data_IF_829908756338
#
_entry.id   IF_829908756338
#
_cell.length_a   1.000
_cell.length_b   1.000
_cell.length_c   1.000
_cell.angle_alpha   90.00
_cell.angle_beta   90.00
_cell.angle_gamma   90.00
#
_symmetry.space_group_name_H-M   'P 1'
#
loop_
_entity.id
_entity.type
_entity.pdbx_description
1 polymer ?
#
# COMPACT_ATOMS: atom_id res chain seq x y z
N UNK A 1 -18.76 60.05 49.82
CA UNK A 1 -19.30 61.29 48.85
C UNK A 1 -18.82 60.48 47.48
N UNK A 2 -19.72 60.64 46.55
CA UNK A 2 -18.85 60.65 45.45
C UNK A 2 -18.39 59.60 44.54
N UNK A 3 -19.65 58.71 43.43
CA UNK A 3 -19.46 58.85 42.06
C UNK A 3 -18.26 59.54 41.27
N UNK A 4 -17.77 58.14 40.74
CA UNK A 4 -18.09 58.36 39.13
C UNK A 4 -17.26 58.05 38.37
N UNK A 5 -17.98 56.66 37.46
CA UNK A 5 -17.61 56.13 36.14
C UNK A 5 -16.73 56.95 35.18
N UNK A 6 -15.81 56.28 34.48
CA UNK A 6 -15.85 56.16 32.93
C UNK A 6 -14.59 55.09 32.56
N UNK A 7 -14.83 54.33 31.61
CA UNK A 7 -15.26 54.04 30.75
C UNK A 7 -13.73 53.85 29.42
N UNK A 8 -13.67 52.82 29.21
CA UNK A 8 -12.70 51.78 28.33
C UNK A 8 -13.25 50.76 27.43
N UNK A 9 -14.22 50.97 27.17
CA UNK A 9 -14.55 50.08 25.91
C UNK A 9 -13.43 50.52 24.83
N UNK A 10 -12.59 49.16 24.29
CA UNK A 10 -11.78 49.39 23.57
C UNK A 10 -10.36 48.47 23.51
N UNK A 11 -10.80 47.26 24.48
CA UNK A 11 -9.55 46.70 24.10
C UNK A 11 -9.69 45.28 24.02
N UNK A 12 -11.16 45.29 23.60
CA UNK A 12 -12.19 43.43 23.86
C UNK A 12 -11.99 42.93 22.23
N UNK A 13 -11.97 43.82 21.11
CA UNK A 13 -12.20 43.88 19.67
C UNK A 13 -10.99 43.63 18.69
N UNK A 14 -9.58 43.53 19.17
CA UNK A 14 -8.46 43.27 18.58
C UNK A 14 -7.27 41.88 18.90
N UNK A 15 -8.01 41.01 19.39
CA UNK A 15 -7.08 39.94 19.77
C UNK A 15 -8.09 38.89 19.81
N UNK A 16 -9.06 38.56 19.03
CA UNK A 16 -9.28 37.43 18.52
C UNK A 16 -9.38 37.23 16.75
N UNK A 17 -8.79 38.01 16.17
CA UNK A 17 -8.61 38.10 14.88
C UNK A 17 -7.64 37.09 14.67
N UNK A 18 -6.23 36.92 15.17
CA UNK A 18 -5.47 36.14 14.70
C UNK A 18 -5.29 34.73 14.94
N UNK A 19 -5.96 33.86 15.52
CA UNK A 19 -6.24 32.13 15.86
C UNK A 19 -6.87 31.55 14.74
N UNK A 20 -7.30 31.79 13.82
CA UNK A 20 -7.99 31.73 12.73
C UNK A 20 -7.62 30.92 11.51
N UNK A 21 -6.16 31.31 11.49
CA UNK A 21 -5.16 30.41 10.32
C UNK A 21 -4.53 29.60 10.30
N UNK A 22 -4.58 28.81 11.57
CA UNK A 22 -3.87 27.33 11.45
C UNK A 22 -4.50 26.27 11.55
N UNK A 23 -5.78 26.02 10.93
CA UNK A 23 -6.29 24.67 10.52
C UNK A 23 -6.60 24.75 8.92
N UNK A 24 -5.30 24.61 8.07
CA UNK A 24 -5.66 23.94 6.93
C UNK A 24 -4.58 22.28 6.91
N UNK A 25 -5.67 21.46 7.26
CA UNK A 25 -5.28 20.34 7.14
C UNK A 25 -4.94 19.54 5.68
N UNK A 26 -3.89 19.75 5.35
CA UNK A 26 -3.22 19.20 4.41
C UNK A 26 -3.55 17.33 4.68
N UNK A 27 -4.72 17.19 4.35
CA UNK A 27 -5.17 15.86 3.41
C UNK A 27 -4.69 15.36 2.53
N UNK A 28 -3.16 15.24 2.73
CA UNK A 28 -2.66 14.55 1.76
C UNK A 28 -3.39 13.18 1.21
N UNK A 29 -3.94 13.15 0.42
CA UNK A 29 -4.97 11.84 -0.05
C UNK A 29 -3.63 11.21 -0.80
N UNK A 30 -3.08 10.23 0.56
CA UNK A 30 -2.22 9.13 0.09
C UNK A 30 -2.86 8.10 -1.02
N UNK A 31 -2.43 8.18 -2.24
CA UNK A 31 -2.99 7.23 -2.99
C UNK A 31 -3.02 5.87 -2.59
N UNK A 32 -4.15 5.57 -2.03
CA UNK A 32 -4.38 3.83 -1.79
C UNK A 32 -3.68 3.16 -2.54
N UNK A 33 -2.51 2.87 -2.47
CA UNK A 33 -2.31 1.57 -2.99
C UNK A 33 -3.36 0.74 -3.81
N UNK A 34 -4.50 0.56 -4.71
CA UNK A 34 -5.40 -0.24 -4.29
C UNK A 34 -4.65 -1.61 -4.37
N UNK A 35 -5.46 -2.80 -3.73
CA UNK A 35 -5.53 -3.84 -3.85
C UNK A 35 -6.43 -4.33 -5.50
N UNK A 36 -5.38 -4.51 -6.49
CA UNK A 36 -5.66 -4.94 -7.74
C UNK A 36 -5.67 -6.85 -7.16
N UNK A 37 -7.09 -7.47 -7.67
CA UNK A 37 -6.94 -8.50 -8.32
C UNK A 37 -6.70 -8.68 -9.24
N UNK A 38 -5.34 -9.51 -9.55
CA UNK A 38 -4.79 -10.11 -10.67
C UNK A 38 -5.01 -11.57 -11.15
N UNK A 39 -5.54 -11.73 -12.11
CA UNK A 39 -5.79 -13.75 -12.37
C UNK A 39 -4.41 -14.32 -13.04
N UNK A 40 -4.12 -15.02 -12.35
CA UNK A 40 -3.19 -16.22 -12.46
C UNK A 40 -3.60 -16.75 -13.60
N UNK A 41 -2.53 -17.27 -14.56
CA UNK A 41 -2.99 -17.92 -15.97
C UNK A 41 -2.62 -19.55 -14.90
N UNK A 42 -3.91 -20.34 -15.85
CA UNK A 42 -4.04 -21.11 -14.92
C UNK A 42 -3.17 -22.22 -15.10
N UNK A 43 -2.51 -23.24 -14.59
CA UNK A 43 -1.37 -24.38 -14.56
C UNK A 43 -0.68 -24.71 -13.21
N UNK A 44 -0.14 -25.21 -13.42
CA UNK A 44 0.90 -26.42 -12.23
C UNK A 44 1.93 -25.30 -12.51
N UNK A 45 3.00 -25.03 -11.39
CA UNK A 45 2.04 -24.51 -10.41
C UNK A 45 1.46 -23.76 -9.67
N UNK A 46 1.76 -22.46 -10.40
CA UNK A 46 1.20 -21.16 -9.72
C UNK A 46 -0.24 -21.20 -9.42
N UNK A 47 -1.18 -22.00 -10.23
CA UNK A 47 -2.81 -22.01 -9.75
C UNK A 47 -2.84 -22.72 -8.53
N UNK A 48 -2.37 -23.84 -8.60
CA UNK A 48 -2.70 -24.63 -6.95
C UNK A 48 -2.30 -23.88 -5.95
N UNK A 49 -0.84 -23.07 -6.09
CA UNK A 49 -0.63 -21.89 -4.90
C UNK A 49 -1.61 -21.00 -4.31
N UNK A 50 -2.15 -20.09 -5.86
CA UNK A 50 -3.18 -19.32 -5.54
C UNK A 50 -4.23 -19.99 -4.78
N UNK A 51 -4.70 -21.36 -5.32
CA UNK A 51 -6.34 -22.10 -5.10
C UNK A 51 -5.81 -22.81 -3.11
N UNK A 52 -4.40 -22.47 -2.98
CA UNK A 52 -4.27 -23.11 -1.61
C UNK A 52 -3.52 -22.29 -0.44
N UNK A 53 -3.16 -20.95 -0.92
CA UNK A 53 -2.55 -20.01 -0.35
C UNK A 53 -3.76 -19.09 0.58
N UNK A 54 -3.20 -19.02 1.99
CA UNK A 54 -4.29 -17.82 2.40
C UNK A 54 -4.01 -16.50 1.60
N UNK A 55 -3.13 -16.00 1.12
CA UNK A 55 -2.92 -15.10 0.43
C UNK A 55 -1.79 -15.32 -0.43
N UNK A 56 -1.53 -14.86 -1.81
CA UNK A 56 -0.28 -14.64 -2.78
C UNK A 56 -0.53 -13.07 -3.55
N UNK A 57 0.64 -12.06 -2.58
CA UNK A 57 0.67 -11.44 -2.89
C UNK A 57 1.78 -10.31 -3.84
N UNK A 58 1.66 -9.98 -4.50
CA UNK A 58 2.80 -9.63 -5.93
C UNK A 58 3.17 -7.89 -5.26
N UNK A 59 4.30 -7.64 -4.52
CA UNK A 59 4.43 -6.34 -4.26
C UNK A 59 5.39 -5.52 -5.69
N UNK A 60 4.97 -4.45 -6.05
CA UNK A 60 5.87 -4.08 -7.37
C UNK A 60 6.13 -2.74 -7.20
N UNK A 61 7.13 -2.02 -7.77
CA UNK A 61 7.32 -0.82 -8.45
C UNK A 61 7.58 -0.91 -9.78
N UNK A 62 6.66 0.07 -10.78
CA UNK A 62 7.44 0.53 -11.78
C UNK A 62 7.98 1.37 -12.56
N UNK A 63 8.92 0.99 -12.88
CA UNK A 63 9.73 2.22 -13.89
C UNK A 63 9.79 2.22 -15.18
N UNK A 64 10.46 2.88 -15.90
CA UNK A 64 10.67 3.52 -17.20
C UNK A 64 10.53 2.16 -18.24
N UNK A 65 11.22 1.03 -18.19
CA UNK A 65 10.69 0.03 -18.87
C UNK A 65 11.12 -1.13 -18.53
N UNK A 66 10.90 -1.14 -16.72
CA UNK A 66 11.07 -2.52 -16.01
C UNK A 66 10.39 -2.37 -14.81
N UNK A 67 9.98 -3.57 -14.08
CA UNK A 67 9.12 -3.62 -12.99
C UNK A 67 10.33 -4.06 -11.71
N UNK A 68 10.69 -3.70 -11.25
CA UNK A 68 10.59 -4.18 -9.69
C UNK A 68 9.96 -5.22 -9.26
N UNK A 69 9.84 -6.64 -8.48
CA UNK A 69 9.17 -7.13 -8.08
C UNK A 69 9.41 -8.01 -7.30
N UNK A 70 8.22 -8.32 -5.94
CA UNK A 70 8.56 -9.81 -4.84
C UNK A 70 7.71 -10.02 -4.66
N UNK A 71 7.43 -11.52 -4.54
CA UNK A 71 6.13 -12.17 -4.16
C UNK A 71 6.42 -12.65 -2.67
N UNK A 72 5.15 -12.59 -2.56
CA UNK A 72 4.80 -12.82 -0.62
C UNK A 72 3.35 -13.81 -0.82
N UNK A 73 3.98 -15.27 0.51
CA UNK A 73 2.43 -16.05 0.12
C UNK A 73 2.74 -16.23 1.79
N UNK A 74 1.55 -16.05 2.31
CA UNK A 74 0.60 -15.98 3.49
C UNK A 74 0.22 -17.50 3.67
N UNK A 75 0.61 -18.46 4.84
CA UNK A 75 -0.25 -19.89 4.72
C UNK A 75 -0.07 -20.14 5.81
N UNK A 76 -1.02 -20.93 6.57
CA UNK A 76 -0.95 -21.26 8.39
C UNK A 76 -0.54 -20.35 9.18
N UNK A 77 -1.06 -18.33 8.82
CA UNK A 77 0.00 -17.45 9.98
C UNK A 77 1.61 -17.81 9.41
N UNK A 78 2.05 -18.36 9.02
CA UNK A 78 3.36 -18.22 8.15
C UNK A 78 3.36 -16.96 6.69
N UNK A 79 4.63 -16.19 7.05
CA UNK A 79 4.75 -15.79 5.45
C UNK A 79 5.95 -15.95 4.82
N UNK A 80 5.75 -16.64 3.80
CA UNK A 80 6.96 -16.57 3.05
C UNK A 80 7.24 -15.26 2.00
N UNK A 81 8.86 -14.61 1.91
CA UNK A 81 8.63 -13.71 1.18
C UNK A 81 9.66 -13.98 -0.08
N UNK A 82 9.68 -13.77 -1.10
CA UNK A 82 10.45 -14.09 -1.87
C UNK A 82 11.89 -13.23 -2.22
N UNK A 83 12.44 -13.06 -3.20
CA UNK A 83 13.75 -12.57 -3.37
C UNK A 83 12.65 -11.55 -4.37
N UNK A 84 13.65 -10.08 -4.24
CA UNK A 84 13.10 -8.87 -5.23
C UNK A 84 13.71 -8.91 -6.16
N UNK A 85 13.51 -9.09 -7.67
CA UNK A 85 14.00 -8.90 -9.18
C UNK A 85 13.13 -8.08 -9.97
N UNK A 86 14.04 -7.38 -10.52
CA UNK A 86 13.59 -6.66 -11.88
C UNK A 86 13.83 -7.28 -13.38
N UNK A 87 12.16 -6.92 -13.80
CA UNK A 87 11.68 -8.12 -14.88
C UNK A 87 11.31 -6.73 -15.73
N UNK A 88 11.31 -7.28 -17.06
CA UNK A 88 10.45 -6.17 -18.41
C UNK A 88 9.40 -5.78 -18.04
N UNK A 89 8.59 -4.82 -18.04
CA UNK A 89 6.97 -4.82 -18.09
C UNK A 89 5.93 -5.53 -19.12
N UNK A 90 6.87 -5.95 -20.22
CA UNK A 90 6.23 -7.02 -21.17
C UNK A 90 5.95 -8.43 -20.52
N UNK A 91 7.04 -8.88 -19.18
CA UNK A 91 7.26 -10.00 -18.73
C UNK A 91 5.93 -9.52 -17.84
N UNK A 92 5.75 -8.99 -17.18
CA UNK A 92 4.77 -8.49 -15.65
C UNK A 92 3.67 -8.97 -16.48
N UNK A 93 3.15 -7.88 -17.38
CA UNK A 93 1.83 -7.46 -17.64
C UNK A 93 1.36 -9.06 -18.14
N UNK A 94 1.85 -9.86 -18.71
CA UNK A 94 1.37 -11.16 -19.50
C UNK A 94 1.71 -12.45 -18.25
N UNK A 95 2.35 -12.18 -17.52
CA UNK A 95 2.47 -13.19 -16.47
C UNK A 95 3.00 -12.85 -14.93
N UNK A 96 2.18 -11.81 -14.34
CA UNK A 96 2.96 -11.03 -13.33
C UNK A 96 3.26 -12.26 -12.29
N UNK A 97 2.97 -13.16 -11.51
CA UNK A 97 3.01 -14.19 -10.97
C UNK A 97 4.43 -14.90 -11.28
N UNK A 98 4.16 -15.14 -12.55
CA UNK A 98 5.50 -16.51 -12.93
C UNK A 98 6.44 -15.16 -13.45
N UNK A 99 6.41 -14.00 -13.85
CA UNK A 99 7.83 -13.02 -13.89
C UNK A 99 8.25 -12.91 -12.16
N UNK A 100 7.94 -12.76 -11.52
CA UNK A 100 7.71 -12.52 -9.96
C UNK A 100 8.53 -13.25 -9.07
N UNK A 101 7.90 -14.70 -9.20
CA UNK A 101 8.79 -15.75 -8.57
C UNK A 101 8.95 -17.22 -9.23
N UNK A 102 10.16 -17.37 -9.11
CA UNK A 102 10.61 -18.95 -10.18
C UNK A 102 9.42 -20.08 -9.96
N UNK A 103 9.29 -21.19 -10.72
CA UNK A 103 8.60 -22.25 -10.51
C UNK A 103 8.95 -23.27 -9.29
N UNK A 104 10.41 -23.02 -9.38
CA UNK A 104 10.65 -23.92 -8.43
C UNK A 104 10.40 -23.18 -6.93
N UNK A 105 10.31 -22.34 -6.28
CA UNK A 105 9.69 -21.71 -5.32
C UNK A 105 8.50 -21.87 -4.96
N UNK A 106 8.19 -21.79 -6.42
CA UNK A 106 6.16 -22.26 -6.25
C UNK A 106 5.87 -23.73 -6.07
N UNK A 107 6.04 -24.44 -5.82
CA UNK A 107 6.52 -26.35 -6.23
C UNK A 107 6.78 -26.06 -4.65
N UNK A 108 7.69 -25.50 -3.63
CA UNK A 108 8.08 -25.69 -2.66
C UNK A 108 6.92 -25.39 -1.81
N UNK A 109 6.29 -24.23 -1.99
CA UNK A 109 5.69 -23.19 -1.05
C UNK A 109 3.98 -23.76 -1.54
N UNK A 110 3.60 -24.62 -2.47
CA UNK A 110 2.28 -25.75 -2.98
C UNK A 110 2.67 -26.79 -1.78
N UNK A 111 3.90 -27.20 -2.05
CA UNK A 111 4.14 -28.72 -1.31
C UNK A 111 3.71 -28.64 0.43
N UNK A 112 3.91 -27.44 0.99
CA UNK A 112 3.33 -26.61 2.12
C UNK A 112 1.60 -26.37 2.65
N UNK A 113 1.35 -26.76 1.17
CA UNK A 113 0.03 -26.39 2.17
C UNK A 113 -1.17 -27.47 1.89
N UNK A 114 -0.40 -28.94 2.12
CA UNK A 114 -0.78 -29.88 2.32
C UNK A 114 -0.78 -30.37 3.97
#
# INVERSE_FOLDING_TARGET
MNQSHTGKTGIIVTLTLVSILLFTSNNSLAELNQIEEIYTQKGYPYEGLVDRSEQVTIFYIEGTDNIVCRVEVSQGGQIWQGEERSISVNKFTQKPLRACMDREDAKVLLANTF
#
